data_IF_694210006184
#
_entry.id   IF_694210006184
#
_cell.length_a   1.000
_cell.length_b   1.000
_cell.length_c   1.000
_cell.angle_alpha   90.00
_cell.angle_beta   90.00
_cell.angle_gamma   90.00
#
_symmetry.space_group_name_H-M   'P 1'
#
loop_
_entity.id
_entity.type
_entity.pdbx_description
1 polymer ?
#
# COMPACT_ATOMS: atom_id res chain seq x y z
N UNK A 1 -5.77 12.97 -28.07
CA UNK A 1 -5.70 13.79 -26.62
C UNK A 1 -5.05 13.00 -25.77
N UNK A 2 -4.44 13.46 -24.68
CA UNK A 2 -4.20 12.53 -23.68
C UNK A 2 -5.50 12.71 -22.91
N UNK A 3 -6.03 11.68 -22.14
CA UNK A 3 -6.61 11.84 -21.07
C UNK A 3 -6.46 12.98 -19.95
N UNK A 4 -7.34 13.98 -19.14
CA UNK A 4 -6.85 14.85 -18.51
C UNK A 4 -6.80 14.30 -17.06
N UNK A 5 -7.49 13.09 -17.02
CA UNK A 5 -8.23 12.43 -15.50
C UNK A 5 -7.96 11.05 -15.57
N UNK A 6 -7.16 10.33 -14.63
CA UNK A 6 -6.77 8.87 -14.84
C UNK A 6 -8.08 8.00 -14.40
N UNK A 7 -7.59 6.80 -14.83
CA UNK A 7 -8.81 5.56 -14.74
C UNK A 7 -8.87 4.79 -14.04
N UNK A 8 -9.65 4.00 -13.95
CA UNK A 8 -9.36 2.69 -12.90
C UNK A 8 -9.64 1.63 -13.80
N UNK A 9 -8.25 0.64 -13.66
CA UNK A 9 -8.91 -0.80 -14.40
C UNK A 9 -8.83 -2.08 -13.21
N UNK A 10 -9.81 -3.20 -13.20
CA UNK A 10 -9.64 -3.95 -12.50
C UNK A 10 -9.81 -5.03 -13.27
N UNK A 11 -9.25 -6.15 -12.64
CA UNK A 11 -9.10 -7.64 -13.67
C UNK A 11 -8.68 -8.69 -11.87
N UNK A 12 -9.07 -9.65 -12.58
CA UNK A 12 -8.72 -11.32 -12.22
C UNK A 12 -7.89 -12.10 -12.00
N UNK A 13 -7.15 -11.97 -11.33
CA UNK A 13 -5.44 -12.69 -11.45
C UNK A 13 -5.83 -14.38 -10.62
N UNK A 14 -5.57 -15.34 -11.29
CA UNK A 14 -5.70 -16.74 -11.06
C UNK A 14 -4.80 -16.64 -9.49
N UNK A 15 -5.45 -16.43 -8.41
CA UNK A 15 -4.76 -16.20 -7.19
C UNK A 15 -6.38 -17.11 -6.33
N UNK A 16 -6.05 -17.85 -5.47
CA UNK A 16 -6.80 -18.05 -4.26
C UNK A 16 -8.04 -17.98 -4.85
N UNK A 17 -8.73 -18.76 -6.03
CA UNK A 17 -9.92 -19.28 -6.62
C UNK A 17 -10.21 -17.32 -7.31
N UNK A 18 -9.82 -16.98 -7.45
CA UNK A 18 -9.58 -15.76 -8.09
C UNK A 18 -9.68 -14.39 -7.17
N UNK A 19 -8.29 -13.53 -7.42
CA UNK A 19 -8.39 -12.33 -6.76
C UNK A 19 -8.55 -11.43 -7.54
N UNK A 20 -9.78 -10.13 -7.17
CA UNK A 20 -9.35 -8.65 -7.92
C UNK A 20 -8.23 -8.05 -7.47
N UNK A 21 -8.18 -7.23 -8.47
CA UNK A 21 -6.80 -6.34 -8.37
C UNK A 21 -6.92 -5.19 -8.82
N UNK A 22 -6.80 -3.91 -8.37
CA UNK A 22 -7.27 -2.51 -9.53
C UNK A 22 -6.09 -1.58 -9.12
N UNK A 23 -6.35 -1.04 -10.24
CA UNK A 23 -4.97 -0.44 -10.53
C UNK A 23 -5.63 1.09 -11.33
N UNK A 24 -5.62 2.47 -10.04
CA UNK A 24 -5.39 3.40 -10.63
C UNK A 24 -4.37 3.74 -11.43
N UNK A 25 -4.56 4.09 -12.83
CA UNK A 25 -3.63 5.07 -13.99
C UNK A 25 -3.87 6.51 -14.28
N UNK A 26 -2.65 6.99 -13.84
CA UNK A 26 -2.84 8.29 -13.79
C UNK A 26 -2.54 9.10 -15.76
N UNK A 27 -3.64 9.88 -15.76
CA UNK A 27 -3.41 10.57 -16.81
C UNK A 27 -2.08 10.53 -17.96
N UNK A 28 -1.05 10.88 -17.06
CA UNK A 28 -0.13 11.13 -17.70
C UNK A 28 1.17 9.77 -17.56
N UNK A 29 2.17 9.57 -17.78
CA UNK A 29 2.80 8.29 -17.55
C UNK A 29 3.40 8.39 -16.04
N UNK A 30 3.54 7.19 -15.77
CA UNK A 30 3.34 7.12 -14.15
C UNK A 30 4.80 7.08 -14.12
N UNK A 31 5.33 7.99 -13.09
CA UNK A 31 6.59 8.24 -12.29
C UNK A 31 6.86 7.63 -11.34
N UNK A 32 6.06 7.06 -10.66
CA UNK A 32 5.94 6.57 -9.48
C UNK A 32 4.99 5.26 -9.47
N UNK A 33 4.94 4.22 -8.38
CA UNK A 33 4.08 2.86 -8.18
C UNK A 33 3.89 2.60 -6.86
N UNK A 34 2.81 2.70 -6.85
CA UNK A 34 2.35 2.06 -5.33
C UNK A 34 1.71 0.92 -5.21
N UNK A 35 2.34 -0.18 -4.42
CA UNK A 35 1.21 -1.20 -4.24
C UNK A 35 0.85 -1.46 -3.24
N UNK A 36 -0.17 -1.26 -2.89
CA UNK A 36 -1.34 -1.34 -1.95
C UNK A 36 -2.10 -2.32 -1.23
N UNK A 37 -2.16 -2.95 -0.20
CA UNK A 37 -3.36 -4.00 0.43
C UNK A 37 -4.78 -3.17 0.38
N UNK A 38 -5.84 -3.64 0.74
CA UNK A 38 -6.84 -2.64 0.41
C UNK A 38 -7.35 -2.66 -1.24
N UNK A 39 -7.26 -3.08 -2.53
CA UNK A 39 -7.45 -2.53 -3.62
C UNK A 39 -8.86 -2.19 -3.86
N UNK A 40 -9.75 -2.20 -2.89
CA UNK A 40 -11.37 -1.90 -3.25
C UNK A 40 -11.18 -0.07 -2.71
N UNK A 41 -10.35 0.07 -1.99
CA UNK A 41 -9.91 1.88 -1.53
C UNK A 41 -9.40 2.64 -3.09
N UNK A 42 -8.77 2.24 -3.49
CA UNK A 42 -8.01 2.53 -4.92
C UNK A 42 -9.09 3.58 -5.53
N UNK A 43 -10.40 3.55 -5.79
CA UNK A 43 -10.92 4.52 -6.27
C UNK A 43 -10.77 5.69 -5.45
N UNK A 44 -10.96 5.64 -4.17
CA UNK A 44 -10.97 7.32 -3.31
C UNK A 44 -9.22 7.93 -3.68
N UNK A 45 -8.27 6.90 -3.70
CA UNK A 45 -7.28 7.04 -3.13
C UNK A 45 -6.34 7.83 -4.59
N UNK A 46 -7.24 7.62 -6.00
CA UNK A 46 -7.26 8.09 -7.29
C UNK A 46 -7.57 9.21 -7.46
N UNK A 47 -9.11 9.87 -6.45
CA UNK A 47 -9.05 11.11 -6.57
C UNK A 47 -8.26 12.05 -5.83
N UNK A 48 -8.21 11.23 -4.35
CA UNK A 48 -7.06 12.43 -3.61
C UNK A 48 -5.44 12.59 -4.53
N UNK A 49 -5.03 11.89 -5.15
CA UNK A 49 -4.07 12.01 -5.74
C UNK A 49 -4.00 12.79 -7.18
N UNK A 50 -5.42 12.77 -7.65
CA UNK A 50 -5.19 13.82 -8.92
C UNK A 50 -5.39 15.18 -8.15
N UNK A 51 -6.01 15.70 -7.43
CA UNK A 51 -5.62 16.96 -6.31
C UNK A 51 -4.14 17.00 -5.42
N UNK A 52 -3.49 16.13 -5.75
CA UNK A 52 -2.20 16.01 -4.61
C UNK A 52 -0.74 17.04 -5.80
N UNK A 53 -0.11 17.68 -5.32
CA UNK A 53 1.06 18.06 -5.88
C UNK A 53 1.68 16.67 -5.76
N UNK A 54 1.76 16.14 -6.62
CA UNK A 54 2.96 14.63 -6.18
C UNK A 54 3.30 14.57 -8.06
N UNK A 55 4.21 13.85 -8.31
CA UNK A 55 4.63 13.01 -9.22
C UNK A 55 3.57 11.91 -9.94
N UNK A 56 3.32 11.88 -11.37
CA UNK A 56 2.14 10.77 -11.81
C UNK A 56 2.08 9.55 -11.02
N UNK A 57 1.64 9.37 -10.44
CA UNK A 57 1.44 8.10 -9.55
C UNK A 57 0.62 7.31 -9.82
N UNK A 58 0.87 5.51 -10.33
CA UNK A 58 0.34 4.61 -10.32
C UNK A 58 -0.25 4.29 -9.55
N UNK A 59 -1.17 3.89 -8.64
CA UNK A 59 -1.66 2.63 -7.11
C UNK A 59 -2.36 1.71 -7.84
N UNK A 60 -1.76 0.41 -7.40
CA UNK A 60 -2.02 -1.02 -7.63
C UNK A 60 -2.43 -1.53 -6.24
N UNK A 61 -3.49 -2.85 -6.09
CA UNK A 61 -3.71 -3.01 -5.15
C UNK A 61 -4.76 -4.42 -5.52
N UNK A 62 -4.20 -5.74 -4.24
CA UNK A 62 -5.23 -6.64 -4.63
C UNK A 62 -6.11 -6.08 -3.11
N UNK A 63 -7.59 -6.45 -3.69
CA UNK A 63 -8.35 -6.71 -2.83
C UNK A 63 -8.65 -7.74 -1.78
N UNK A 64 -8.65 -6.96 -0.64
CA UNK A 64 -9.26 -7.81 0.31
C UNK A 64 -9.82 -9.31 0.69
N UNK A 65 -9.83 -9.88 1.24
CA UNK A 65 -10.85 -10.94 1.80
C UNK A 65 -11.72 -10.46 2.45
N UNK A 66 -13.04 -10.80 2.45
CA UNK A 66 -14.08 -10.55 3.34
C UNK A 66 -14.16 -11.24 4.53
N UNK A 67 -13.73 -12.14 4.46
CA UNK A 67 -13.27 -12.77 5.52
C UNK A 67 -11.84 -12.35 6.41
N UNK A 68 -12.14 -11.63 7.49
CA UNK A 68 -10.88 -11.18 8.39
C UNK A 68 -9.85 -12.12 9.27
N UNK A 69 -10.43 -13.31 9.29
CA UNK A 69 -9.60 -13.97 9.51
C UNK A 69 -8.30 -14.35 8.59
N UNK A 70 -9.16 -15.24 7.52
CA UNK A 70 -7.87 -14.91 6.33
C UNK A 70 -6.96 -13.97 5.55
N UNK A 71 -7.69 -12.77 6.24
CA UNK A 71 -7.20 -11.60 5.94
C UNK A 71 -5.58 -10.83 7.07
N UNK A 72 -6.15 -11.63 8.28
CA UNK A 72 -5.23 -11.29 9.07
C UNK A 72 -3.71 -12.31 8.42
N UNK A 73 -4.17 -13.55 8.18
CA UNK A 73 -3.23 -14.63 7.44
C UNK A 73 -2.19 -13.91 6.20
N UNK A 74 -3.01 -12.93 5.98
CA UNK A 74 -2.24 -12.45 4.30
C UNK A 74 -1.51 -11.67 4.71
N UNK A 75 -1.56 -11.01 5.82
CA UNK A 75 -1.24 -9.79 6.28
C UNK A 75 -0.11 -9.27 7.63
N UNK A 76 -0.14 -10.92 8.65
CA UNK A 76 1.02 -10.77 9.42
C UNK A 76 1.86 -11.78 9.39
N UNK A 77 3.09 -11.80 9.71
CA UNK A 77 4.11 -12.43 9.20
C UNK A 77 4.36 -14.11 10.69
N UNK A 78 3.87 -14.08 11.55
CA UNK A 78 4.06 -14.76 12.95
C UNK A 78 3.71 -14.47 13.98
N UNK A 79 2.79 -14.13 14.93
CA UNK A 79 2.23 -13.96 15.96
C UNK A 79 0.92 -14.96 16.23
N UNK A 80 1.08 -15.99 16.34
CA UNK A 80 -0.16 -16.75 16.91
C UNK A 80 -0.46 -15.97 18.44
N UNK A 81 -1.61 -15.70 18.34
CA UNK A 81 -2.46 -15.67 20.10
C UNK A 81 -3.01 -16.86 19.89
N UNK A 82 -3.80 -16.77 21.25
CA UNK A 82 -4.45 -17.92 22.13
C UNK A 82 -5.41 -17.92 20.90
N UNK A 83 -6.21 -16.80 20.19
CA UNK A 83 -7.51 -16.94 19.43
C UNK A 83 -7.26 -17.17 18.26
N UNK A 84 -5.68 -17.40 17.51
CA UNK A 84 -5.86 -17.32 15.83
C UNK A 84 -4.26 -17.64 15.91
N UNK A 85 -4.34 -18.90 15.48
CA UNK A 85 -3.12 -19.70 14.77
C UNK A 85 -2.41 -19.16 13.51
N UNK A 86 -1.02 -18.72 13.32
CA UNK A 86 -0.63 -18.46 12.43
C UNK A 86 -0.60 -19.27 11.15
N UNK A 87 -0.87 -19.00 10.01
CA UNK A 87 -0.86 -19.36 8.59
C UNK A 87 0.45 -19.09 7.92
N UNK A 88 1.65 -19.62 8.15
CA UNK A 88 2.70 -19.06 7.14
C UNK A 88 2.48 -19.28 5.97
N UNK A 89 1.97 -20.61 5.24
CA UNK A 89 2.04 -20.96 4.14
C UNK A 89 0.76 -19.80 3.56
N UNK A 90 -0.23 -19.32 4.24
CA UNK A 90 -0.92 -18.61 3.29
C UNK A 90 -0.46 -17.24 3.41
N UNK A 91 0.44 -16.72 4.29
CA UNK A 91 1.30 -15.37 4.23
C UNK A 91 2.42 -15.68 2.49
N UNK A 92 2.94 -16.40 3.13
CA UNK A 92 3.83 -16.87 1.99
C UNK A 92 3.21 -16.82 0.35
N UNK A 93 2.17 -17.37 0.55
CA UNK A 93 1.59 -17.55 -0.72
C UNK A 93 1.03 -16.02 -1.29
N UNK A 94 0.31 -15.23 -0.44
CA UNK A 94 -0.41 -13.87 -0.69
C UNK A 94 1.17 -13.00 -0.44
N UNK A 95 2.46 -13.17 -0.19
CA UNK A 95 3.56 -12.42 -0.84
C UNK A 95 3.91 -12.40 -1.98
N UNK A 96 4.00 -13.76 -2.48
CA UNK A 96 4.36 -14.25 -3.69
C UNK A 96 3.70 -13.93 -4.52
N UNK A 97 2.27 -14.07 -4.45
CA UNK A 97 1.12 -13.11 -5.42
C UNK A 97 1.52 -11.46 -5.54
N UNK A 98 1.86 -11.01 -4.44
CA UNK A 98 1.83 -9.68 -4.42
C UNK A 98 3.10 -9.50 -5.61
N UNK A 99 4.41 -9.90 -5.51
CA UNK A 99 5.32 -10.18 -5.93
C UNK A 99 5.81 -10.20 -7.30
N UNK A 100 4.94 -11.50 -7.35
CA UNK A 100 5.12 -12.01 -8.83
C UNK A 100 4.03 -11.83 -9.55
N UNK A 101 2.73 -12.00 -9.18
CA UNK A 101 1.58 -11.97 -9.89
C UNK A 101 0.79 -11.01 -10.57
N UNK A 102 1.19 -9.91 -9.24
CA UNK A 102 -0.18 -8.58 -9.58
C UNK A 102 1.40 -7.61 -10.04
N UNK A 103 2.81 -7.51 -9.96
CA UNK A 103 3.94 -6.73 -10.65
C UNK A 103 3.73 -7.23 -11.77
N UNK A 104 3.96 -8.73 -12.18
CA UNK A 104 3.99 -9.19 -13.59
C UNK A 104 2.67 -8.43 -14.63
N UNK A 105 1.58 -8.59 -13.81
CA UNK A 105 0.34 -7.99 -14.30
C UNK A 105 0.42 -6.52 -14.88
N UNK A 106 0.94 -5.83 -13.84
CA UNK A 106 1.58 -4.29 -14.32
C UNK A 106 2.16 -3.81 -14.92
N UNK A 107 3.59 -5.06 -14.95
CA UNK A 107 4.68 -5.09 -16.18
C UNK A 107 3.86 -5.10 -17.83
N UNK A 108 2.95 -6.15 -17.62
CA UNK A 108 2.48 -6.76 -18.78
C UNK A 108 1.06 -5.63 -19.31
N UNK A 109 0.70 -5.34 -18.34
CA UNK A 109 -0.76 -4.68 -18.67
C UNK A 109 -0.43 -2.87 -19.07
N UNK A 110 0.15 -2.59 -18.58
CA UNK A 110 0.63 -1.06 -18.45
C UNK A 110 2.22 -0.89 -19.20
N UNK A 111 3.12 -1.54 -19.81
CA UNK A 111 4.12 -1.24 -20.09
C UNK A 111 5.26 -0.96 -19.04
N UNK A 112 4.79 -0.86 -17.52
CA UNK A 112 5.51 -0.13 -16.87
C UNK A 112 5.99 -0.75 -15.96
N UNK A 113 7.41 -0.72 -16.00
CA UNK A 113 8.24 -1.25 -15.22
C UNK A 113 9.45 0.37 -14.32
N UNK A 114 9.07 -0.02 -13.42
CA UNK A 114 10.08 1.16 -12.54
C UNK A 114 11.18 0.90 -11.65
N UNK A 115 12.17 1.03 -11.48
CA UNK A 115 12.89 0.62 -10.57
C UNK A 115 12.52 1.09 -8.73
N UNK A 116 13.33 0.22 -8.00
CA UNK A 116 13.26 0.54 -6.80
C UNK A 116 12.34 1.82 -5.74
N UNK A 117 13.44 2.54 -6.04
CA UNK A 117 13.19 4.02 -6.21
C UNK A 117 11.77 5.00 -5.76
N UNK A 118 11.46 4.38 -7.08
CA UNK A 118 10.28 4.78 -7.83
C UNK A 118 9.38 3.99 -7.75
N UNK A 119 9.21 2.82 -6.90
CA UNK A 119 8.48 2.10 -6.28
C UNK A 119 7.98 1.96 -4.32
N UNK A 120 6.78 1.62 -4.31
CA UNK A 120 6.72 1.93 -2.88
C UNK A 120 5.46 1.26 -2.23
N UNK A 121 5.65 0.40 -1.39
CA UNK A 121 4.39 -0.46 -0.88
C UNK A 121 3.77 0.67 0.50
N UNK A 122 2.37 0.50 0.59
CA UNK A 122 1.87 0.85 1.11
C UNK A 122 0.62 -0.46 1.90
N UNK A 123 1.46 -0.51 3.56
CA UNK A 123 0.92 -1.93 4.29
C UNK A 123 -0.63 -1.50 5.02
N UNK A 124 -1.58 -2.05 5.69
CA UNK A 124 -2.28 -1.32 6.25
C UNK A 124 -1.27 -1.51 8.14
N UNK A 125 -1.52 -0.55 9.26
CA UNK A 125 -1.22 -0.45 10.22
C UNK A 125 -1.32 -1.40 11.22
N UNK A 126 -1.73 -2.49 10.56
CA UNK A 126 -1.83 -4.23 11.44
C UNK A 126 -0.37 -4.96 10.81
N UNK A 127 0.60 -4.73 9.86
CA UNK A 127 1.27 -5.61 9.43
C UNK A 127 2.64 -4.46 9.34
N UNK A 128 2.54 -3.98 10.18
CA UNK A 128 4.40 -3.16 10.08
C UNK A 128 4.96 -3.95 11.48
N UNK A 129 5.65 -5.25 10.89
CA UNK A 129 6.83 -5.50 11.51
C UNK A 129 7.87 -4.98 10.89
N UNK A 130 8.66 -4.25 11.34
CA UNK A 130 9.67 -3.45 11.46
C UNK A 130 10.63 -3.94 9.78
N UNK A 131 10.43 -4.82 9.47
CA UNK A 131 11.00 -5.49 8.16
C UNK A 131 10.52 -5.84 7.24
N UNK A 132 9.95 -4.89 6.29
CA UNK A 132 9.53 -5.71 4.99
C UNK A 132 10.21 -6.50 4.21
N UNK A 133 9.85 -7.65 4.39
CA UNK A 133 9.60 -8.72 3.42
C UNK A 133 10.38 -8.58 1.44
N UNK A 134 9.41 -7.04 1.46
CA UNK A 134 9.39 -6.31 0.23
C UNK A 134 11.07 -5.89 -0.74
N UNK A 135 11.52 -5.59 0.06
CA UNK A 135 12.75 -5.15 0.41
C UNK A 135 12.88 -3.62 -0.34
N UNK A 136 11.54 -2.99 0.15
CA UNK A 136 10.94 -1.40 0.20
C UNK A 136 11.35 -0.75 1.01
N UNK A 137 12.23 0.46 1.19
CA UNK A 137 12.09 1.15 2.26
C UNK A 137 10.67 1.82 2.74
N UNK A 138 10.56 1.46 3.48
CA UNK A 138 8.78 2.26 4.19
C UNK A 138 9.10 3.37 4.79
N UNK A 139 8.23 4.54 4.14
CA UNK A 139 9.10 5.84 5.25
C UNK A 139 8.36 5.82 6.29
N UNK A 140 8.95 6.01 8.01
CA UNK A 140 8.56 5.97 8.76
C UNK A 140 8.11 7.56 8.84
N UNK A 141 6.98 7.17 8.63
CA UNK A 141 5.79 9.14 9.12
C UNK A 141 6.87 8.91 10.45
N UNK A 142 7.56 9.75 11.43
CA UNK A 142 7.61 9.88 12.37
C UNK A 142 7.29 11.88 12.16
N UNK A 143 5.24 11.36 13.12
CA UNK A 143 4.55 12.28 13.13
C UNK A 143 5.82 12.93 14.75
N UNK A 144 6.40 14.12 14.47
CA UNK A 144 6.85 14.98 15.34
C UNK A 144 5.89 15.55 16.00
N UNK A 145 5.24 15.00 17.45
CA UNK A 145 4.67 15.65 18.43
C UNK A 145 5.19 17.11 18.56
N UNK A 146 5.19 18.22 18.25
CA UNK A 146 5.91 19.17 18.86
C UNK A 146 5.27 19.71 20.33
N UNK A 147 5.69 19.05 21.29
CA UNK A 147 5.37 19.34 22.35
C UNK A 147 5.63 21.46 22.35
N UNK A 148 4.57 22.01 22.64
CA UNK A 148 4.50 23.15 22.95
C UNK A 148 5.63 23.33 24.42
N UNK A 149 6.82 23.86 24.42
CA UNK A 149 7.18 24.15 25.92
C UNK A 149 6.73 25.73 26.11
N UNK A 150 5.62 25.49 27.35
CA UNK A 150 5.60 27.03 28.10
C UNK A 150 6.96 27.61 28.31
N UNK A 151 7.44 28.42 28.25
CA UNK A 151 8.28 29.57 28.90
C UNK A 151 7.87 29.31 30.14
N UNK A 152 8.94 29.57 31.28
CA UNK A 152 8.28 30.14 32.89
C UNK A 152 8.30 31.58 32.78
N UNK A 153 7.12 31.80 33.44
CA UNK A 153 6.95 33.56 34.06
C UNK A 153 8.39 33.95 34.77
N UNK A 154 8.93 34.93 34.33
CA UNK A 154 9.25 36.05 35.01
C UNK A 154 8.35 36.51 36.12
N UNK A 155 8.06 36.23 37.48
CA UNK A 155 8.07 36.80 38.67
C UNK A 155 8.93 38.26 39.19
N UNK A 156 8.67 38.94 39.37
CA UNK A 156 9.14 40.62 39.76
C UNK A 156 8.27 40.67 41.03
N UNK A 157 8.83 40.75 41.96
CA UNK A 157 8.46 41.25 43.17
C UNK A 157 8.84 42.68 43.47
N UNK A 158 8.41 43.87 44.15
CA UNK A 158 8.36 45.32 44.27
C UNK A 158 9.28 45.96 44.69
#
# INVERSE_FOLDING_TARGET
MAPTVGHLVTETLEYDGGRRVTAYVPPARSEAIVFAGDGQLIPSWGVDLEGALVPPTMIVGAHRLDDETLRLHEYSPGESTAELAFDLERFVAHERFFVEDVRGWVQSRFDVALPAEQTAALASRRAVSSRSPWGFAIPTSTARSSARRRAPGTDHPP
#
